data_IF_807933340720
#
_entry.id   IF_807933340720
#
_cell.length_a   1.000
_cell.length_b   1.000
_cell.length_c   1.000
_cell.angle_alpha   90.00
_cell.angle_beta   90.00
_cell.angle_gamma   90.00
#
_symmetry.space_group_name_H-M   'P 1'
#
loop_
_entity.id
_entity.type
_entity.pdbx_description
1 polymer ?
#
# COMPACT_ATOMS: atom_id res chain seq x y z
N UNK A 1 17.72 48.09 10.06
CA UNK A 1 16.07 48.44 10.28
C UNK A 1 15.15 48.26 10.80
N UNK A 2 14.80 49.04 11.79
CA UNK A 2 14.31 48.74 13.23
C UNK A 2 12.93 48.08 13.06
N UNK A 3 13.00 47.54 14.06
CA UNK A 3 11.17 46.94 14.44
C UNK A 3 11.21 47.24 15.68
N UNK A 4 9.74 47.81 16.37
CA UNK A 4 9.78 48.67 17.26
C UNK A 4 8.30 47.61 18.01
N UNK A 5 8.36 46.99 18.73
CA UNK A 5 7.23 46.22 19.53
C UNK A 5 6.85 47.01 20.61
N UNK A 6 6.01 47.72 20.88
CA UNK A 6 5.49 48.10 22.19
C UNK A 6 5.04 47.21 23.28
N UNK A 7 5.42 47.50 24.57
CA UNK A 7 5.45 46.53 25.53
C UNK A 7 3.72 47.03 26.33
N UNK A 8 3.82 45.92 26.64
CA UNK A 8 2.94 45.82 27.97
C UNK A 8 3.44 45.42 29.10
N UNK A 9 3.49 46.49 30.02
CA UNK A 9 4.71 46.97 31.33
C UNK A 9 4.19 45.73 31.88
N UNK A 10 5.58 45.04 32.54
CA UNK A 10 6.26 44.29 33.56
C UNK A 10 7.52 44.48 33.73
N UNK A 11 8.71 45.30 34.50
CA UNK A 11 9.75 44.91 34.45
C UNK A 11 9.97 43.28 34.78
N UNK A 12 10.92 42.62 33.91
CA UNK A 12 11.48 41.28 34.28
C UNK A 12 12.70 41.41 33.78
N UNK A 13 13.81 40.69 35.14
CA UNK A 13 14.94 40.81 35.25
C UNK A 13 15.91 40.79 34.01
N UNK A 14 17.07 41.40 33.90
CA UNK A 14 17.92 41.94 33.10
C UNK A 14 18.69 40.45 32.76
N UNK A 15 18.25 39.36 31.55
CA UNK A 15 18.99 38.15 31.55
C UNK A 15 20.31 38.63 30.57
N UNK A 16 21.48 38.88 30.70
CA UNK A 16 22.54 38.93 30.24
C UNK A 16 23.05 37.61 29.93
N UNK A 17 22.92 37.60 28.70
CA UNK A 17 22.97 36.72 27.27
C UNK A 17 25.07 36.31 27.49
N UNK A 18 24.55 34.67 27.94
CA UNK A 18 26.49 34.72 27.60
C UNK A 18 26.92 34.44 25.94
N UNK A 19 28.05 35.21 25.58
CA UNK A 19 28.33 35.86 24.75
C UNK A 19 29.29 34.66 24.72
N UNK A 20 28.81 33.31 24.45
CA UNK A 20 29.58 31.87 24.48
C UNK A 20 29.99 31.31 22.79
N UNK A 21 30.64 31.76 21.34
CA UNK A 21 30.35 31.51 20.71
C UNK A 21 30.38 29.33 20.74
N UNK A 22 29.18 29.16 20.09
CA UNK A 22 29.04 27.61 20.03
C UNK A 22 30.25 26.96 19.13
N UNK A 23 30.98 26.53 19.78
CA UNK A 23 31.79 25.55 19.43
C UNK A 23 31.72 24.43 18.78
N UNK A 24 31.09 24.15 17.31
CA UNK A 24 30.89 23.23 16.79
C UNK A 24 31.20 21.70 17.15
N UNK A 25 31.13 20.95 17.48
CA UNK A 25 32.08 20.06 18.04
C UNK A 25 32.30 19.54 16.52
N UNK A 26 33.53 18.50 15.70
CA UNK A 26 33.87 18.59 14.51
C UNK A 26 33.04 16.94 14.14
N UNK A 27 32.30 17.29 13.28
CA UNK A 27 31.17 16.28 12.28
C UNK A 27 31.73 15.04 12.15
N UNK A 28 31.54 13.79 12.88
CA UNK A 28 32.30 12.61 12.46
C UNK A 28 32.49 12.28 11.20
N UNK A 29 33.17 12.43 10.63
CA UNK A 29 33.86 11.70 9.39
C UNK A 29 32.82 10.39 9.25
N UNK A 30 32.37 10.21 7.77
CA UNK A 30 31.42 9.46 7.52
C UNK A 30 32.03 8.04 7.57
N UNK A 31 31.86 6.97 8.70
CA UNK A 31 32.66 5.98 8.33
C UNK A 31 32.67 5.37 7.06
N UNK A 32 33.52 5.05 6.51
CA UNK A 32 33.03 4.29 4.71
C UNK A 32 32.99 2.69 5.51
N UNK A 33 31.78 2.26 5.60
CA UNK A 33 31.36 1.09 5.49
C UNK A 33 31.63 0.21 4.50
N UNK A 34 32.64 -0.57 4.02
CA UNK A 34 33.08 -1.38 3.26
C UNK A 34 32.21 -2.28 3.78
N UNK A 35 30.97 -2.24 2.51
CA UNK A 35 30.10 -3.18 2.09
C UNK A 35 30.82 -4.44 1.65
N UNK A 36 30.91 -5.17 2.45
CA UNK A 36 31.82 -6.72 2.10
C UNK A 36 30.91 -7.43 0.54
N UNK A 37 30.99 -6.97 -0.51
CA UNK A 37 30.13 -7.81 -2.23
C UNK A 37 30.00 -9.37 -0.99
N UNK A 38 28.87 -9.27 -0.98
CA UNK A 38 28.31 -10.78 -0.36
C UNK A 38 28.50 -11.88 -1.61
N UNK A 39 28.14 -13.00 -0.95
CA UNK A 39 28.44 -13.93 -2.57
C UNK A 39 27.21 -13.61 -3.28
N UNK A 40 27.11 -13.17 -4.37
CA UNK A 40 26.07 -13.01 -5.99
C UNK A 40 25.01 -14.63 -5.37
N UNK A 41 23.89 -13.88 -4.85
CA UNK A 41 22.80 -15.15 -4.86
C UNK A 41 23.18 -15.74 -6.48
N UNK A 42 23.58 -17.23 -6.07
CA UNK A 42 22.99 -18.20 -6.97
C UNK A 42 22.05 -17.82 -7.78
N UNK A 43 21.47 -17.38 -9.09
CA UNK A 43 20.09 -17.60 -9.79
C UNK A 43 19.51 -18.84 -9.45
N UNK A 44 18.33 -18.71 -8.38
CA UNK A 44 17.79 -19.94 -8.25
C UNK A 44 17.40 -20.52 -9.26
N UNK A 45 17.66 -22.04 -9.46
CA UNK A 45 17.34 -22.24 -10.84
C UNK A 45 15.95 -22.60 -10.61
N UNK A 46 15.05 -21.81 -11.59
CA UNK A 46 13.57 -22.37 -11.90
C UNK A 46 13.43 -23.59 -11.81
N UNK A 47 12.58 -23.89 -11.05
CA UNK A 47 12.00 -25.18 -10.88
C UNK A 47 11.72 -25.66 -12.17
N UNK A 48 12.17 -26.08 -13.41
CA UNK A 48 10.78 -26.52 -14.41
C UNK A 48 9.96 -27.72 -14.20
N UNK A 49 9.05 -27.47 -13.75
CA UNK A 49 8.35 -28.43 -14.02
C UNK A 49 8.39 -29.74 -14.71
N UNK A 50 8.56 -30.40 -14.45
CA UNK A 50 8.49 -31.87 -15.57
C UNK A 50 6.85 -32.01 -16.25
N UNK A 51 7.20 -32.30 -17.65
CA UNK A 51 6.22 -32.34 -18.33
C UNK A 51 5.08 -33.63 -17.61
N UNK A 52 5.36 -34.29 -16.48
CA UNK A 52 4.46 -35.09 -15.95
C UNK A 52 3.40 -34.51 -14.94
N UNK A 53 3.51 -33.01 -14.55
CA UNK A 53 3.12 -32.57 -13.89
C UNK A 53 2.43 -31.39 -14.35
N UNK A 54 2.29 -31.06 -15.89
CA UNK A 54 1.92 -29.91 -16.35
C UNK A 54 0.51 -30.30 -16.77
N UNK A 55 -0.82 -30.23 -15.75
CA UNK A 55 -1.89 -30.18 -16.52
C UNK A 55 -1.91 -29.79 -17.63
N UNK A 56 -2.23 -29.96 -19.00
CA UNK A 56 -2.36 -29.20 -19.91
C UNK A 56 -3.89 -28.49 -20.01
N UNK A 57 -3.59 -27.22 -19.57
CA UNK A 57 -4.74 -25.87 -19.77
C UNK A 57 -5.43 -26.29 -21.18
N UNK A 58 -6.11 -27.40 -21.42
CA UNK A 58 -7.30 -27.58 -22.41
C UNK A 58 -8.09 -26.04 -22.05
N UNK A 59 -8.12 -24.83 -22.97
CA UNK A 59 -9.21 -24.09 -22.97
C UNK A 59 -10.69 -24.21 -22.59
N UNK A 60 -11.27 -23.59 -21.24
CA UNK A 60 -11.92 -23.39 -20.86
C UNK A 60 -13.15 -24.12 -21.27
N UNK A 61 -13.29 -25.27 -20.26
CA UNK A 61 -14.83 -25.56 -19.98
C UNK A 61 -15.09 -24.23 -18.98
N UNK A 62 -16.23 -23.61 -19.57
CA UNK A 62 -17.12 -22.71 -18.35
C UNK A 62 -17.15 -23.78 -17.21
N UNK A 63 -17.03 -23.23 -16.02
CA UNK A 63 -17.23 -24.39 -14.78
C UNK A 63 -18.39 -24.06 -14.35
N UNK A 64 -19.44 -24.87 -14.80
CA UNK A 64 -20.41 -24.81 -14.92
C UNK A 64 -21.37 -25.33 -12.92
N UNK A 65 -20.30 -25.72 -12.44
CA UNK A 65 -20.24 -26.46 -11.38
C UNK A 65 -19.77 -25.70 -10.33
N UNK A 66 -19.20 -24.35 -10.50
CA UNK A 66 -18.84 -23.50 -9.61
C UNK A 66 -19.76 -22.52 -9.36
N UNK A 67 -20.08 -21.49 -8.09
CA UNK A 67 -20.66 -20.60 -7.78
C UNK A 67 -20.43 -19.56 -8.98
N UNK A 68 -21.64 -19.09 -10.00
CA UNK A 68 -21.52 -18.00 -10.23
C UNK A 68 -21.14 -16.85 -9.36
N UNK A 69 -20.11 -16.41 -10.14
CA UNK A 69 -19.15 -15.13 -8.84
C UNK A 69 -20.39 -14.15 -9.29
N UNK A 70 -20.51 -13.63 -10.54
CA UNK A 70 -21.36 -12.45 -11.41
C UNK A 70 -22.87 -12.48 -10.92
N UNK A 71 -23.38 -13.46 -11.11
CA UNK A 71 -24.46 -13.79 -10.57
C UNK A 71 -24.94 -13.46 -9.12
N UNK A 72 -24.17 -13.87 -8.36
CA UNK A 72 -24.20 -13.56 -7.02
C UNK A 72 -24.19 -11.75 -6.46
N UNK A 73 -23.25 -11.00 -7.35
CA UNK A 73 -23.03 -9.97 -7.09
C UNK A 73 -24.26 -8.99 -8.13
N UNK A 74 -24.18 -9.79 -9.46
CA UNK A 74 -25.83 -8.90 -9.79
C UNK A 74 -27.06 -9.24 -8.87
N UNK A 75 -27.14 -9.95 -8.10
CA UNK A 75 -28.25 -9.71 -7.38
C UNK A 75 -28.38 -9.21 -6.36
N UNK A 76 -27.43 -7.89 -6.37
CA UNK A 76 -27.73 -6.43 -5.32
C UNK A 76 -26.74 -6.97 -4.13
N UNK A 77 -25.38 -7.95 -3.80
CA UNK A 77 -24.31 -7.75 -3.27
C UNK A 77 -24.39 -6.63 -1.97
N UNK A 78 -24.68 -6.66 -1.02
CA UNK A 78 -24.58 -5.25 -0.04
C UNK A 78 -23.55 -5.14 0.37
N UNK A 79 -22.88 -4.12 1.15
CA UNK A 79 -21.47 -4.51 2.07
C UNK A 79 -22.25 -5.23 3.33
N UNK A 80 -21.45 -5.96 3.32
CA UNK A 80 -21.01 -6.61 4.73
C UNK A 80 -22.31 -8.35 4.28
N UNK A 81 -22.57 -8.71 3.49
CA UNK A 81 -23.56 -9.64 3.35
C UNK A 81 -22.43 -10.82 2.48
N UNK A 82 -22.75 -11.89 2.82
CA UNK A 82 -21.75 -13.50 2.41
C UNK A 82 -20.57 -13.14 3.05
N UNK A 83 -19.74 -12.73 1.91
CA UNK A 83 -18.19 -13.28 1.48
C UNK A 83 -17.70 -11.38 2.25
N UNK A 84 -19.13 -10.41 1.64
CA UNK A 84 -18.03 -9.12 1.57
C UNK A 84 -18.21 -8.27 3.25
N UNK A 85 -17.04 -8.08 3.84
CA UNK A 85 -16.78 -8.49 4.88
C UNK A 85 -16.93 -6.08 5.18
N UNK A 86 -17.40 -5.40 4.50
CA UNK A 86 -17.40 -4.37 4.68
C UNK A 86 -15.86 -3.84 4.68
N UNK A 87 -14.94 -4.22 4.70
CA UNK A 87 -13.86 -3.85 5.19
C UNK A 87 -12.81 -4.52 4.19
N UNK A 88 -11.40 -4.11 4.87
CA UNK A 88 -9.85 -4.43 4.47
C UNK A 88 -9.92 -5.69 5.33
N UNK A 89 -9.23 -7.03 5.20
CA UNK A 89 -8.94 -7.86 6.06
C UNK A 89 -8.19 -7.31 7.33
N UNK A 90 -7.98 -7.41 8.58
CA UNK A 90 -7.90 -6.65 9.56
C UNK A 90 -5.68 -7.51 9.96
N UNK A 91 -5.95 -7.96 8.96
CA UNK A 91 -4.33 -8.94 9.00
C UNK A 91 -3.63 -8.22 8.23
N UNK A 92 -4.57 -7.79 7.00
CA UNK A 92 -3.95 -6.95 6.11
C UNK A 92 -3.26 -5.43 6.20
N UNK A 93 -4.13 -4.93 7.16
CA UNK A 93 -3.84 -3.97 7.74
C UNK A 93 -2.69 -3.52 8.72
N UNK A 94 -2.62 -4.71 9.57
CA UNK A 94 -1.59 -4.77 10.97
C UNK A 94 -0.20 -4.94 10.08
N UNK A 95 -0.61 -5.53 9.22
CA UNK A 95 1.16 -5.85 7.93
C UNK A 95 1.46 -5.22 7.42
N UNK A 96 0.70 -4.08 6.69
CA UNK A 96 0.57 -2.78 6.14
C UNK A 96 1.67 -1.97 7.38
N UNK A 97 0.81 -1.11 8.74
CA UNK A 97 1.35 -0.95 9.73
C UNK A 97 2.28 -0.60 10.20
N UNK A 98 3.00 -1.99 10.02
CA UNK A 98 3.80 -3.08 10.94
C UNK A 98 5.27 -2.82 9.85
N UNK A 99 4.84 -1.77 8.51
CA UNK A 99 5.87 -1.98 7.36
C UNK A 99 6.17 -2.98 6.54
N UNK A 100 5.59 -4.09 6.92
CA UNK A 100 5.94 -5.70 6.27
C UNK A 100 5.56 -6.37 4.81
N UNK A 101 4.58 -4.82 4.47
CA UNK A 101 4.20 -5.13 3.13
C UNK A 101 5.36 -4.29 2.13
N UNK A 102 5.88 -4.47 1.12
CA UNK A 102 7.00 -3.35 0.39
C UNK A 102 6.08 -2.78 -0.51
N UNK A 103 6.70 -1.20 -0.58
CA UNK A 103 6.18 -0.46 -1.52
C UNK A 103 6.20 -0.76 -2.84
N UNK A 104 5.27 -0.24 -3.71
CA UNK A 104 5.96 -0.12 -5.28
C UNK A 104 4.71 -1.38 -5.96
N UNK A 105 4.80 -2.03 -6.99
CA UNK A 105 3.20 -2.29 -7.91
C UNK A 105 2.93 -3.50 -7.20
N UNK A 106 1.74 -3.30 -6.61
CA UNK A 106 0.97 -4.40 -6.28
C UNK A 106 -0.44 -4.80 -6.40
N UNK A 107 -0.56 -6.49 -6.94
CA UNK A 107 -1.93 -6.74 -7.51
C UNK A 107 -3.00 -7.37 -6.44
N UNK A 108 -4.54 -7.12 -6.67
CA UNK A 108 -5.05 -7.93 -5.57
C UNK A 108 -5.84 -8.70 -6.79
N UNK A 109 -5.46 -10.03 -6.57
CA UNK A 109 -6.62 -11.35 -7.45
C UNK A 109 -8.03 -11.26 -6.82
N UNK A 110 -8.90 -11.15 -7.33
CA UNK A 110 -10.11 -11.48 -6.61
C UNK A 110 -10.64 -10.05 -6.07
N UNK A 111 -10.31 -8.96 -6.37
CA UNK A 111 -10.83 -7.84 -5.40
C UNK A 111 -12.01 -7.26 -4.59
N UNK A 112 -12.78 -8.21 -5.54
CA UNK A 112 -14.18 -7.63 -4.79
C UNK A 112 -14.67 -6.24 -5.29
N UNK A 113 -15.26 -5.73 -3.80
CA UNK A 113 -15.19 -3.99 -3.71
C UNK A 113 -14.25 -3.24 -3.76
N UNK A 114 -13.15 -4.17 -3.50
CA UNK A 114 -11.50 -3.25 -3.41
C UNK A 114 -11.02 -2.49 -2.48
N UNK A 115 -11.91 -3.49 -1.15
CA UNK A 115 -11.41 -2.36 0.04
C UNK A 115 -9.81 -3.22 0.19
N UNK A 116 -9.39 -4.19 -0.29
CA UNK A 116 -7.91 -4.69 0.06
C UNK A 116 -7.09 -3.29 -0.63
N UNK A 117 -7.36 -2.90 -2.06
CA UNK A 117 -7.07 -2.35 -2.84
C UNK A 117 -6.53 -0.45 -2.59
N UNK A 118 -8.10 -0.28 -1.91
CA UNK A 118 -7.92 1.36 -1.07
C UNK A 118 -6.83 1.25 -0.63
N UNK A 119 -6.80 -0.09 0.93
CA UNK A 119 -6.28 0.31 1.82
C UNK A 119 -4.31 0.19 1.64
N UNK A 120 -4.23 -0.65 0.73
CA UNK A 120 -2.86 -0.94 -0.17
C UNK A 120 -2.08 0.46 -0.45
N UNK A 121 -2.96 1.42 -1.48
CA UNK A 121 -3.03 2.20 -1.89
C UNK A 121 -2.67 3.67 -1.15
N UNK A 122 -3.66 3.46 0.57
CA UNK A 122 -3.36 5.01 1.20
C UNK A 122 -2.14 5.24 1.56
N UNK A 123 -1.50 4.76 1.57
CA UNK A 123 -0.21 5.02 2.19
C UNK A 123 1.10 5.86 1.12
N UNK A 124 0.27 5.65 -0.35
CA UNK A 124 1.15 6.78 -1.40
C UNK A 124 2.78 6.35 -1.94
N UNK A 125 2.93 4.74 -1.03
CA UNK A 125 4.52 4.59 -1.76
C UNK A 125 3.65 3.37 -2.75
N UNK A 126 2.93 2.82 -3.22
CA UNK A 126 2.16 1.36 -3.90
C UNK A 126 1.32 2.37 -5.42
N UNK A 127 1.63 1.55 -6.24
CA UNK A 127 0.56 1.38 -7.38
C UNK A 127 -0.11 0.14 -7.14
N UNK A 128 -1.18 0.21 -6.67
CA UNK A 128 -2.20 -1.07 -6.77
C UNK A 128 -3.26 -1.06 -7.93
N UNK A 129 -3.17 -2.52 -8.64
CA UNK A 129 -4.04 -2.93 -9.15
C UNK A 129 -5.02 -4.31 -8.97
N UNK A 130 -5.81 -3.68 -8.79
CA UNK A 130 -7.08 -4.80 -8.45
C UNK A 130 -7.92 -5.76 -9.92
N UNK A 131 -7.53 -7.00 -9.68
CA UNK A 131 -7.96 -7.66 -10.63
C UNK A 131 -9.43 -8.62 -10.55
N UNK A 132 -10.59 -8.30 -11.21
CA UNK A 132 -11.83 -8.65 -10.53
C UNK A 132 -12.59 -9.59 -11.95
N UNK A 133 -12.94 -10.54 -11.97
CA UNK A 133 -13.60 -11.27 -12.55
C UNK A 133 -14.82 -11.21 -12.85
N UNK A 134 -15.91 -10.72 -11.78
CA UNK A 134 -17.26 -9.85 -11.52
C UNK A 134 -17.40 -8.71 -12.59
N UNK A 135 -18.08 -8.38 -13.62
CA UNK A 135 -18.39 -7.38 -13.88
C UNK A 135 -18.86 -6.10 -13.11
N UNK A 136 -19.74 -6.60 -12.46
CA UNK A 136 -20.54 -5.99 -11.03
C UNK A 136 -19.70 -5.37 -10.38
N UNK A 137 -19.12 -6.49 -10.02
CA UNK A 137 -17.93 -6.45 -8.51
C UNK A 137 -17.14 -5.64 -8.79
N UNK A 138 -16.38 -5.54 -9.95
CA UNK A 138 -14.93 -4.31 -10.51
C UNK A 138 -16.14 -2.96 -10.99
N UNK A 139 -17.24 -2.84 -11.11
CA UNK A 139 -18.23 -1.47 -11.52
C UNK A 139 -17.97 -1.01 -9.33
N UNK A 140 -18.10 -2.03 -8.62
CA UNK A 140 -18.91 -1.72 -7.29
C UNK A 140 -17.35 -1.31 -6.74
N UNK A 141 -16.13 -1.72 -7.27
CA UNK A 141 -14.60 -1.92 -7.12
C UNK A 141 -14.38 -0.08 -7.21
N UNK A 142 -14.94 0.12 -8.29
CA UNK A 142 -14.70 2.09 -9.19
C UNK A 142 -15.10 2.70 -8.32
N UNK A 143 -16.36 2.28 -7.70
CA UNK A 143 -17.29 2.78 -7.16
C UNK A 143 -16.84 3.48 -5.92
N UNK A 144 -16.09 2.34 -4.97
CA UNK A 144 -15.84 2.14 -3.67
C UNK A 144 -14.52 3.29 -3.89
N UNK A 145 -13.46 2.48 -4.78
CA UNK A 145 -12.34 3.72 -4.88
C UNK A 145 -12.45 5.18 -4.83
N UNK A 146 -13.20 5.85 -6.04
CA UNK A 146 -13.84 6.98 -6.19
C UNK A 146 -14.48 7.54 -4.77
N UNK A 147 -14.77 6.78 -3.77
CA UNK A 147 -14.90 7.83 -2.41
C UNK A 147 -13.76 7.47 -1.73
N UNK A 148 -12.64 7.04 -2.10
CA UNK A 148 -11.30 6.91 -1.03
C UNK A 148 -11.13 8.29 -1.38
N UNK A 149 -10.07 9.01 -0.41
CA UNK A 149 -9.37 9.82 -0.46
C UNK A 149 -7.98 9.45 -0.90
N UNK A 150 -7.66 8.68 -2.22
CA UNK A 150 -6.42 8.20 -2.48
C UNK A 150 -5.36 8.84 -3.61
N UNK A 151 -4.16 8.75 -3.28
CA UNK A 151 -3.21 8.99 -4.26
C UNK A 151 -3.76 9.02 -5.50
N UNK A 152 -3.85 9.91 -6.85
CA UNK A 152 -3.45 10.27 -7.90
C UNK A 152 -3.04 8.91 -8.43
N UNK A 153 -3.17 8.07 -9.47
CA UNK A 153 -3.23 7.05 -9.79
C UNK A 153 -2.67 5.50 -9.00
N UNK A 154 -2.68 5.72 -7.85
CA UNK A 154 -2.51 4.65 -6.62
C UNK A 154 -3.20 3.42 -6.85
N UNK A 155 -4.81 3.43 -7.23
CA UNK A 155 -5.18 2.37 -7.32
C UNK A 155 -6.38 2.42 -8.72
N UNK A 156 -6.51 0.53 -8.95
CA UNK A 156 -6.95 0.68 -10.27
C UNK A 156 -8.03 -0.54 -10.21
N UNK A 157 -8.91 -0.96 -11.10
CA UNK A 157 -9.45 -2.15 -11.14
C UNK A 157 -10.02 -2.60 -12.39
N UNK A 158 -9.43 -3.70 -12.87
CA UNK A 158 -9.41 -4.43 -14.48
C UNK A 158 -10.57 -5.35 -14.04
N UNK A 159 -11.24 -5.73 -14.93
CA UNK A 159 -11.99 -6.77 -15.12
C UNK A 159 -11.58 -7.86 -16.08
#
# INVERSE_FOLDING_TARGET
VGCLCWTSGRLLAEMRMPTRPLRWSKTPEPRRIRVARGPKAAASAAVVPTPAHVRSFRGGARVSDGADWEAMWASGLKPGDKFDASRAEPALVKLIEDGLCPPGRTLVPGCGRGYAVATLAKGGNRTVLGLELSATAASEARKYLSSQNLPKDGASVQE
#
